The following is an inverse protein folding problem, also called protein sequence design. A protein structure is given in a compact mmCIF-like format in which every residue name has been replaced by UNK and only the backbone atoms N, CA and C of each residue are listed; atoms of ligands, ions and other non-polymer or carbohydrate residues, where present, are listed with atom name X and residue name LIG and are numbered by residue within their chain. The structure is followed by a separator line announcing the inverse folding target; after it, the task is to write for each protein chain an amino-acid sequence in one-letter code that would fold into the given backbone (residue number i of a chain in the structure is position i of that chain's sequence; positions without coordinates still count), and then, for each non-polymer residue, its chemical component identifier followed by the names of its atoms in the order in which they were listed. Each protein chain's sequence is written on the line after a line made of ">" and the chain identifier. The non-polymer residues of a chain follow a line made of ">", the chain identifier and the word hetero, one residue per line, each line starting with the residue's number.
data_IF_554998630324
#
_entry.id   IF_554998630324
#
_cell.length_a   1.000
_cell.length_b   1.000
_cell.length_c   1.000
_cell.angle_alpha   90.00
_cell.angle_beta   90.00
_cell.angle_gamma   90.00
#
_symmetry.space_group_name_H-M   'P 1'
#
loop_
_entity.id
_entity.type
_entity.pdbx_description
1 polymer ?
#
# COMPACT_ATOMS: atom_id res chain seq x y z
N UNK A 1 23.85 -47.53 -5.34
CA UNK A 1 22.29 -47.20 -5.60
C UNK A 1 21.91 -45.79 -5.21
N UNK A 2 21.10 -44.74 -6.23
CA UNK A 2 20.81 -43.54 -6.05
C UNK A 2 19.57 -43.23 -4.80
N UNK A 3 20.29 -42.38 -4.11
CA UNK A 3 19.33 -42.04 -3.36
C UNK A 3 18.85 -40.81 -3.77
N UNK A 4 17.39 -41.07 -3.74
CA UNK A 4 16.49 -40.20 -4.52
C UNK A 4 15.68 -39.41 -3.45
N UNK A 5 16.42 -38.67 -2.93
CA UNK A 5 16.08 -37.28 -1.90
C UNK A 5 14.63 -36.70 -2.65
N UNK A 6 13.47 -37.15 -1.98
CA UNK A 6 12.36 -36.94 -2.22
C UNK A 6 12.07 -35.64 -1.32
N UNK A 7 12.41 -34.31 -1.40
CA UNK A 7 12.27 -33.53 -1.33
C UNK A 7 10.40 -33.26 -0.88
N UNK A 8 10.01 -33.20 0.40
CA UNK A 8 8.60 -33.34 0.65
C UNK A 8 7.87 -32.20 -0.33
N UNK A 9 6.97 -32.28 -0.84
CA UNK A 9 6.50 -31.05 -2.24
C UNK A 9 6.23 -30.15 -0.90
N UNK A 10 5.22 -30.63 0.61
CA UNK A 10 4.56 -29.81 1.58
C UNK A 10 5.36 -29.16 2.16
N UNK A 11 6.91 -29.01 2.09
CA UNK A 11 7.75 -27.66 2.49
C UNK A 11 8.49 -26.85 1.65
N UNK A 12 8.42 -27.20 0.50
CA UNK A 12 8.04 -26.30 -0.73
C UNK A 12 7.13 -25.06 -0.85
N UNK A 13 6.08 -25.60 -0.51
CA UNK A 13 4.28 -24.97 -1.02
C UNK A 13 4.45 -24.67 0.53
N UNK A 14 5.04 -24.47 1.71
CA UNK A 14 4.56 -23.88 2.99
C UNK A 14 5.44 -22.60 2.66
N UNK A 15 6.67 -23.04 2.39
CA UNK A 15 7.65 -21.35 2.03
C UNK A 15 7.39 -20.46 1.36
N UNK A 16 6.38 -20.95 0.10
CA UNK A 16 5.70 -20.00 -1.04
C UNK A 16 4.91 -19.36 -0.69
N UNK A 17 3.93 -20.05 0.59
CA UNK A 17 2.69 -19.39 0.92
C UNK A 17 3.56 -18.48 2.02
N UNK A 18 4.53 -18.56 2.61
CA UNK A 18 4.58 -17.21 3.71
C UNK A 18 5.32 -16.71 3.06
N UNK A 19 6.31 -16.73 1.84
CA UNK A 19 6.79 -15.54 1.09
C UNK A 19 6.01 -14.96 0.73
N UNK A 20 5.05 -15.32 0.12
CA UNK A 20 3.53 -14.95 -0.99
C UNK A 20 3.00 -14.03 0.44
N UNK A 21 2.92 -14.41 1.25
CA UNK A 21 1.92 -13.43 2.52
C UNK A 21 2.55 -12.52 3.07
N UNK A 22 4.12 -12.93 3.28
CA UNK A 22 5.24 -11.66 3.55
C UNK A 22 5.03 -10.43 2.40
N UNK A 23 5.06 -11.22 1.24
CA UNK A 23 5.04 -9.60 0.13
C UNK A 23 3.58 -8.72 0.17
N UNK A 24 2.70 -10.14 0.10
CA UNK A 24 1.51 -9.29 0.38
C UNK A 24 1.65 -8.28 1.04
N UNK A 25 1.94 -8.28 2.07
CA UNK A 25 1.50 -7.67 3.34
C UNK A 25 2.78 -6.19 2.85
N UNK A 26 4.10 -6.50 2.69
CA UNK A 26 5.28 -5.52 2.34
C UNK A 26 4.82 -5.08 0.88
N UNK A 27 3.95 -5.42 -0.22
CA UNK A 27 3.51 -4.90 -1.22
C UNK A 27 2.61 -3.71 -0.99
N UNK A 28 1.81 -3.66 -0.11
CA UNK A 28 0.61 -2.54 0.68
C UNK A 28 1.15 -1.40 1.00
N UNK A 29 2.19 -1.11 1.28
CA UNK A 29 3.17 0.44 1.60
C UNK A 29 3.06 1.67 1.73
N UNK A 30 2.22 2.12 0.34
CA UNK A 30 1.85 3.18 -0.23
C UNK A 30 1.10 3.71 0.45
N UNK A 31 -0.38 3.39 0.89
CA UNK A 31 -1.36 3.84 1.70
C UNK A 31 -0.60 4.14 3.65
N UNK A 32 0.23 3.05 3.94
CA UNK A 32 0.61 3.09 5.17
C UNK A 32 1.34 4.08 5.30
N UNK A 33 2.56 4.39 4.21
CA UNK A 33 3.15 5.21 4.24
C UNK A 33 2.49 6.64 4.12
N UNK A 34 1.45 6.82 2.99
CA UNK A 34 0.59 8.15 3.48
C UNK A 34 -0.38 8.23 4.47
N UNK A 35 -0.49 7.50 5.23
CA UNK A 35 -1.42 7.67 6.87
C UNK A 35 -0.12 7.64 7.71
N UNK A 36 0.93 7.61 7.74
CA UNK A 36 2.08 7.65 8.59
C UNK A 36 2.25 9.07 8.38
N UNK A 37 2.35 9.93 7.59
CA UNK A 37 3.13 11.17 6.81
C UNK A 37 1.61 12.47 7.01
N UNK A 38 0.53 11.68 7.20
CA UNK A 38 -0.81 12.78 7.53
C UNK A 38 -1.09 13.03 8.88
N UNK A 39 -0.03 12.35 10.04
CA UNK A 39 -0.44 12.35 11.05
C UNK A 39 -1.13 11.63 12.36
N UNK A 40 -2.39 13.32 12.95
CA UNK A 40 -3.14 13.07 13.45
C UNK A 40 -4.24 14.30 12.77
N UNK A 41 -5.63 13.94 12.84
CA UNK A 41 -6.49 15.19 12.20
C UNK A 41 -6.64 14.68 10.81
N UNK A 42 -6.50 13.81 10.11
CA UNK A 42 -6.92 13.34 8.71
C UNK A 42 -8.43 12.60 8.46
N UNK A 43 -8.86 12.09 7.25
CA UNK A 43 -9.82 11.45 6.86
C UNK A 43 -9.71 11.10 5.89
N UNK A 44 -9.24 10.38 5.75
CA UNK A 44 -8.99 9.26 4.43
C UNK A 44 -10.32 7.93 4.13
N UNK A 45 -10.62 8.52 2.67
CA UNK A 45 -11.79 7.65 2.77
C UNK A 45 -11.61 7.07 1.03
N UNK A 46 -11.58 5.81 0.82
CA UNK A 46 -11.71 5.23 -0.24
C UNK A 46 -13.09 4.51 -0.73
N UNK A 47 -13.63 5.39 -1.57
CA UNK A 47 -14.95 5.06 -2.54
C UNK A 47 -14.84 5.14 -4.35
N UNK A 48 -14.46 3.72 -4.69
CA UNK A 48 -14.19 3.54 -6.16
C UNK A 48 -14.72 3.91 -6.96
N UNK A 49 -14.51 5.06 -8.04
CA UNK A 49 -12.94 5.23 -8.60
C UNK A 49 -12.18 6.26 -7.54
N UNK A 50 -12.53 6.77 -6.65
CA UNK A 50 -12.07 7.97 -6.09
C UNK A 50 -11.66 7.64 -4.46
N UNK A 51 -10.17 8.32 -4.34
CA UNK A 51 -10.02 8.37 -3.09
C UNK A 51 -9.96 10.11 -2.60
N UNK A 52 -10.66 10.06 -0.95
CA UNK A 52 -10.98 11.51 -0.50
C UNK A 52 -9.69 11.52 0.53
N UNK A 53 -9.35 12.78 0.63
CA UNK A 53 -8.44 13.27 1.60
C UNK A 53 -8.87 14.23 2.36
N UNK A 54 -8.92 14.41 3.60
CA UNK A 54 -9.68 15.34 4.38
C UNK A 54 -8.57 15.57 5.08
N UNK A 55 -7.68 17.04 5.57
CA UNK A 55 -6.85 17.12 6.53
C UNK A 55 -7.30 18.51 7.53
N UNK A 56 -7.01 18.27 8.68
CA UNK A 56 -7.63 19.26 9.42
C UNK A 56 -6.61 20.99 9.35
N UNK A 57 -7.55 21.61 8.11
CA UNK A 57 -6.65 23.00 8.34
C UNK A 57 -6.21 23.08 6.25
N UNK A 58 -6.44 21.91 5.69
CA UNK A 58 -5.91 21.78 4.01
C UNK A 58 -7.54 21.45 3.69
N UNK A 59 -7.79 22.35 2.40
CA UNK A 59 -8.55 21.97 1.07
C UNK A 59 -8.38 20.34 1.33
N UNK A 60 -9.80 19.59 1.36
CA UNK A 60 -9.78 18.23 0.54
C UNK A 60 -9.75 17.80 -0.48
N UNK A 61 -8.53 16.77 -0.63
CA UNK A 61 -8.38 16.50 -1.65
C UNK A 61 -8.56 15.67 -2.46
N UNK A 62 -9.09 15.35 -3.95
CA UNK A 62 -9.51 14.11 -4.41
C UNK A 62 -8.66 13.50 -5.43
N UNK A 63 -8.51 12.45 -5.08
CA UNK A 63 -7.70 11.34 -6.37
C UNK A 63 -8.43 10.24 -7.12
N UNK A 64 -8.31 10.96 -8.23
CA UNK A 64 -9.12 9.36 -9.07
C UNK A 64 -8.59 8.14 -9.49
N UNK A 65 -8.45 6.87 -8.93
CA UNK A 65 -7.84 5.94 -9.54
C UNK A 65 -8.74 5.03 -10.09
N UNK A 66 -8.33 3.44 -10.43
CA UNK A 66 -8.93 2.54 -10.85
C UNK A 66 -8.42 1.36 -9.64
N UNK A 67 -7.63 1.22 -9.02
CA UNK A 67 -6.90 0.32 -7.65
C UNK A 67 -6.52 1.76 -6.44
N UNK A 68 -6.91 1.09 -5.47
CA UNK A 68 -6.66 1.77 -4.25
C UNK A 68 -5.01 2.28 -3.78
N UNK A 69 -4.29 1.26 -4.53
CA UNK A 69 -3.05 1.19 -4.24
C UNK A 69 -2.35 2.57 -4.68
N UNK A 70 -2.48 2.58 -6.30
CA UNK A 70 -2.17 3.43 -6.87
C UNK A 70 -2.82 4.95 -6.81
N UNK A 71 -4.34 4.96 -6.27
CA UNK A 71 -4.97 6.44 -5.34
C UNK A 71 -3.79 6.41 -4.19
N UNK A 72 -4.02 5.53 -3.50
CA UNK A 72 -2.67 6.34 -2.29
C UNK A 72 -1.20 6.90 -2.95
N UNK A 73 -1.14 6.15 -4.20
CA UNK A 73 0.71 6.64 -4.58
C UNK A 73 0.28 8.05 -5.67
N UNK A 74 -0.72 8.19 -6.18
CA UNK A 74 -0.85 9.36 -6.51
C UNK A 74 -1.02 10.93 -5.87
N UNK A 75 -2.20 10.51 -4.40
CA UNK A 75 -2.31 11.56 -3.65
C UNK A 75 -0.78 11.35 -2.75
N UNK A 76 -0.21 10.90 -2.33
CA UNK A 76 1.32 10.84 -2.29
C UNK A 76 1.98 11.90 -2.64
N UNK A 77 2.09 11.44 -3.87
CA UNK A 77 3.47 12.20 -4.88
C UNK A 77 2.78 13.96 -4.76
N UNK A 78 1.45 14.06 -4.73
CA UNK A 78 1.09 15.20 -4.79
C UNK A 78 0.91 15.81 -3.17
N UNK A 79 1.03 15.06 -2.23
CA UNK A 79 1.22 15.94 -0.59
C UNK A 79 2.69 15.95 -0.91
N UNK A 80 3.71 15.45 -1.32
CA UNK A 80 5.02 15.72 -1.51
C UNK A 80 5.16 17.01 -2.29
N UNK A 81 4.48 17.28 -3.39
CA UNK A 81 4.71 18.44 -4.32
C UNK A 81 4.30 19.29 -3.30
N UNK A 82 3.29 19.43 -2.98
CA UNK A 82 2.41 20.59 -1.97
C UNK A 82 3.71 21.24 -0.95
N UNK A 83 3.59 20.01 0.01
CA UNK A 83 5.23 20.58 1.25
C UNK A 83 6.31 20.83 0.35
N UNK A 84 6.90 20.51 -1.10
CA UNK A 84 7.98 21.22 -1.57
C UNK A 84 8.13 22.44 -2.34
N UNK A 85 6.51 23.26 -2.85
CA UNK A 85 6.71 24.55 -2.62
C UNK A 85 6.42 25.30 -1.63
N UNK A 86 6.19 24.97 -0.43
CA UNK A 86 6.28 26.09 0.57
C UNK A 86 7.74 25.71 1.54
#
# INVERSE_FOLDING_TARGET
>A
MHNKSILPFGLVTISLLAVTLAYSWWHNDACQTLEDQLGQGYFLRWAKPQLLLVNAGKEPMLIQSDSHSKACEMMLDKINQDVSEN
#
